data_IF_926775489156
#
_entry.id   IF_926775489156
#
_cell.length_a   1.000
_cell.length_b   1.000
_cell.length_c   1.000
_cell.angle_alpha   90.00
_cell.angle_beta   90.00
_cell.angle_gamma   90.00
#
_symmetry.space_group_name_H-M   'P 1'
#
loop_
_entity.id
_entity.type
_entity.pdbx_description
1 polymer ?
#
# COMPACT_ATOMS: atom_id res chain seq x y z
N UNK A 1 -2.62 -1.40 11.75
CA UNK A 1 -2.30 -0.39 10.40
C UNK A 1 -1.46 -1.18 10.06
N UNK A 2 -1.36 -1.46 8.82
CA UNK A 2 -0.38 -1.93 8.06
C UNK A 2 0.87 -0.18 8.23
N UNK A 3 1.99 -1.03 8.91
CA UNK A 3 2.68 0.42 8.97
C UNK A 3 4.32 0.08 8.48
N UNK A 4 4.83 -1.11 7.70
CA UNK A 4 5.66 -0.85 7.14
C UNK A 4 5.52 -2.39 5.84
N UNK A 5 5.93 -1.85 4.87
CA UNK A 5 6.00 -2.78 3.68
C UNK A 5 7.41 -3.03 3.49
N UNK A 6 7.18 -4.39 2.65
CA UNK A 6 8.35 -5.57 2.26
C UNK A 6 8.35 -5.25 0.86
N UNK A 7 8.89 -4.39 0.33
CA UNK A 7 9.02 -4.54 -1.27
C UNK A 7 10.51 -5.01 -1.72
N UNK A 8 10.50 -6.22 -1.78
CA UNK A 8 11.76 -6.85 -2.30
C UNK A 8 11.77 -7.24 -3.45
N UNK A 9 12.57 -7.34 -4.55
CA UNK A 9 12.82 -7.94 -5.52
C UNK A 9 13.11 -9.56 -5.77
N UNK A 10 11.85 -9.82 -5.78
CA UNK A 10 10.97 -11.25 -5.12
C UNK A 10 10.74 -12.00 -6.50
N UNK A 11 10.53 -13.18 -7.26
CA UNK A 11 10.21 -13.66 -8.65
C UNK A 11 8.36 -13.21 -8.72
N UNK A 12 7.95 -13.22 -7.34
CA UNK A 12 6.51 -12.96 -7.24
C UNK A 12 6.04 -11.50 -7.80
N UNK A 13 7.19 -10.74 -6.98
CA UNK A 13 6.46 -8.96 -7.97
C UNK A 13 7.16 -9.10 -8.76
N UNK A 14 8.03 -9.43 -9.46
CA UNK A 14 8.63 -9.46 -10.83
C UNK A 14 7.42 -10.09 -12.02
N UNK A 15 6.94 -11.10 -11.62
CA UNK A 15 5.97 -12.29 -11.98
C UNK A 15 4.44 -10.70 -12.32
N UNK A 16 4.07 -10.42 -10.67
CA UNK A 16 2.85 -9.33 -10.74
C UNK A 16 3.08 -8.41 -12.08
N UNK A 17 4.33 -7.55 -11.50
CA UNK A 17 4.50 -6.83 -12.84
C UNK A 17 4.66 -6.73 -14.20
N UNK A 18 5.29 -7.78 -14.44
CA UNK A 18 4.95 -8.52 -15.99
C UNK A 18 3.47 -8.79 -16.64
N UNK A 19 2.50 -9.71 -15.79
CA UNK A 19 1.58 -9.80 -15.79
C UNK A 19 0.48 -8.24 -15.83
N UNK A 20 1.24 -7.03 -15.23
CA UNK A 20 0.45 -6.03 -15.31
C UNK A 20 0.38 -5.45 -16.36
N UNK A 21 1.57 -5.48 -17.63
CA UNK A 21 1.48 -5.08 -18.73
C UNK A 21 1.93 -3.65 -18.56
N UNK A 22 2.94 -3.17 -17.35
CA UNK A 22 2.71 -2.03 -17.09
C UNK A 22 3.48 -1.40 -18.17
N UNK A 23 2.73 -0.27 -19.35
CA UNK A 23 3.03 0.76 -20.29
C UNK A 23 4.04 1.69 -20.16
N UNK A 24 4.12 2.35 -18.87
CA UNK A 24 5.49 3.40 -18.33
C UNK A 24 6.01 3.41 -16.71
N UNK A 25 7.15 3.39 -17.21
CA UNK A 25 7.89 3.05 -15.51
C UNK A 25 8.50 4.65 -14.99
N UNK A 26 8.60 4.79 -13.49
CA UNK A 26 9.10 6.02 -13.22
C UNK A 26 10.87 5.80 -14.12
N UNK A 27 11.57 6.93 -14.19
CA UNK A 27 12.81 7.03 -14.59
C UNK A 27 13.98 5.85 -13.72
N UNK A 28 13.89 6.64 -12.47
CA UNK A 28 14.55 5.49 -11.29
C UNK A 28 13.94 3.93 -11.42
N UNK A 29 12.80 3.94 -12.02
CA UNK A 29 12.31 2.17 -11.76
C UNK A 29 11.38 1.75 -10.64
N UNK A 30 11.54 0.86 -10.30
CA UNK A 30 11.02 0.50 -9.12
C UNK A 30 11.58 0.35 -7.95
N UNK A 31 10.95 1.13 -6.73
CA UNK A 31 11.64 0.91 -5.65
C UNK A 31 11.40 -0.25 -4.87
N UNK A 32 12.76 -0.97 -4.53
CA UNK A 32 13.02 -1.58 -3.68
C UNK A 32 13.63 -1.56 -2.20
N UNK A 33 12.45 -2.01 -1.37
CA UNK A 33 13.32 -1.60 0.26
C UNK A 33 12.39 -3.03 0.61
N UNK A 34 13.19 -3.84 1.72
CA UNK A 34 12.60 -4.87 2.98
C UNK A 34 11.96 -4.25 4.25
N UNK A 35 12.15 -2.94 3.84
CA UNK A 35 11.67 -2.01 5.04
C UNK A 35 11.73 -0.62 4.62
N UNK A 36 10.02 -0.44 3.72
CA UNK A 36 9.37 0.96 3.25
C UNK A 36 8.25 1.08 4.92
N UNK A 37 8.75 2.53 5.47
CA UNK A 37 7.94 2.86 6.31
C UNK A 37 7.17 4.12 6.07
N UNK A 38 5.52 4.62 6.27
CA UNK A 38 5.09 5.02 6.08
C UNK A 38 6.08 6.71 5.93
N UNK A 39 5.91 7.46 5.23
CA UNK A 39 6.67 9.02 4.86
C UNK A 39 7.57 8.61 3.65
N UNK A 40 7.72 7.26 2.97
CA UNK A 40 8.65 6.81 2.54
C UNK A 40 8.31 7.05 1.15
N UNK A 41 9.20 6.85 -0.20
CA UNK A 41 8.23 6.37 -1.22
C UNK A 41 8.55 4.77 -1.10
N UNK A 42 7.45 4.16 -2.59
CA UNK A 42 7.22 3.25 -2.90
C UNK A 42 6.14 3.51 -3.98
N UNK A 43 6.69 2.04 -4.63
CA UNK A 43 6.38 2.36 -6.46
C UNK A 43 4.64 2.09 -5.94
N UNK A 44 3.94 2.28 -6.94
CA UNK A 44 2.80 2.07 -6.98
C UNK A 44 1.95 1.92 -8.63
N UNK A 45 1.36 0.99 -8.72
CA UNK A 45 0.48 0.80 -10.13
C UNK A 45 -0.95 1.29 -10.18
N UNK A 46 -1.10 1.69 -11.24
CA UNK A 46 -2.05 2.79 -11.29
C UNK A 46 -3.23 2.59 -13.15
N UNK A 47 -4.23 2.70 -13.11
CA UNK A 47 -4.79 2.41 -14.30
C UNK A 47 -5.17 3.88 -14.59
N UNK A 48 -4.48 4.52 -15.94
CA UNK A 48 -4.61 6.19 -16.73
C UNK A 48 -4.44 5.69 -17.87
N UNK A 49 -5.91 6.37 -18.83
CA UNK A 49 -6.24 6.02 -20.19
C UNK A 49 -6.08 4.69 -20.49
N UNK A 50 -6.41 3.21 -19.87
CA UNK A 50 -6.35 2.31 -20.20
C UNK A 50 -5.18 1.92 -20.29
N UNK A 51 -4.65 2.11 -19.87
CA UNK A 51 -2.92 1.80 -19.64
C UNK A 51 -2.43 2.12 -17.96
N UNK A 52 -1.85 0.46 -18.08
CA UNK A 52 -1.01 0.44 -16.49
C UNK A 52 -0.36 1.57 -16.29
N UNK A 53 0.13 2.34 -15.39
CA UNK A 53 1.61 2.92 -14.92
C UNK A 53 1.96 2.57 -13.67
N UNK A 54 3.38 2.65 -13.76
CA UNK A 54 3.96 2.46 -12.42
C UNK A 54 4.83 4.27 -11.94
N UNK A 55 4.28 4.47 -10.92
CA UNK A 55 4.79 5.60 -9.94
C UNK A 55 5.30 5.47 -9.14
N UNK A 56 6.47 6.21 -8.64
CA UNK A 56 7.34 5.99 -7.23
C UNK A 56 6.38 7.48 -6.51
N UNK A 57 5.28 7.03 -5.17
CA UNK A 57 4.54 7.93 -4.82
C UNK A 57 5.37 7.98 -2.75
N UNK A 58 4.63 8.98 -2.69
CA UNK A 58 5.15 9.25 -0.95
C UNK A 58 3.48 8.76 -0.36
N UNK A 59 4.31 7.44 0.34
CA UNK A 59 3.22 6.68 1.49
C UNK A 59 2.76 7.52 2.24
N UNK A 60 1.93 8.22 1.99
CA UNK A 60 0.96 9.47 2.54
C UNK A 60 0.13 10.07 2.07
N UNK A 61 -0.73 9.85 2.04
CA UNK A 61 -2.25 10.17 1.29
C UNK A 61 -1.94 11.58 0.92
N UNK A 62 -2.50 12.29 2.09
CA UNK A 62 -2.43 13.82 2.36
C UNK A 62 -1.05 14.64 2.40
N UNK A 63 -0.89 15.36 1.50
CA UNK A 63 0.41 16.08 1.34
C UNK A 63 0.08 17.51 1.74
N UNK A 64 0.63 18.08 2.16
CA UNK A 64 0.86 19.99 2.14
C UNK A 64 2.25 20.68 1.34
N UNK A 65 1.95 22.16 0.88
CA UNK A 65 3.52 22.39 -0.01
C UNK A 65 3.69 23.20 1.29
N UNK A 66 5.38 22.42 1.15
CA UNK A 66 6.28 23.85 1.83
C UNK A 66 7.14 24.19 0.25
N UNK A 67 7.42 25.61 0.95
CA UNK A 67 8.02 26.10 0.54
C UNK A 67 9.37 26.66 1.31
N UNK A 68 10.62 26.35 0.47
CA UNK A 68 12.14 26.21 1.14
C UNK A 68 12.74 26.88 0.27
N UNK A 69 13.96 28.10 0.58
CA UNK A 69 14.73 28.55 -0.60
C UNK A 69 13.77 29.06 -2.10
N UNK A 70 12.63 29.36 -1.84
CA UNK A 70 12.11 29.90 -3.06
C UNK A 70 11.27 28.16 -4.23
N UNK A 71 11.80 27.45 -3.83
CA UNK A 71 11.41 25.75 -4.66
C UNK A 71 10.05 25.80 -3.43
N UNK A 72 8.86 25.10 -4.09
CA UNK A 72 8.09 24.48 -3.58
C UNK A 72 7.86 22.59 -3.62
N UNK A 73 7.87 22.38 -3.29
CA UNK A 73 7.88 20.58 -2.97
C UNK A 73 6.88 20.43 -1.80
N UNK A 74 6.25 19.38 -1.88
CA UNK A 74 4.66 18.66 -1.09
C UNK A 74 5.84 18.07 -0.20
N UNK A 75 5.00 17.91 1.22
CA UNK A 75 5.53 16.88 2.56
C UNK A 75 4.22 16.49 2.81
N UNK A 76 4.48 15.11 3.80
CA UNK A 76 3.32 14.51 4.80
C UNK A 76 2.85 15.91 5.59
N UNK A 77 1.65 15.67 5.22
CA UNK A 77 0.54 16.45 6.32
C UNK A 77 0.36 15.94 7.31
N UNK A 78 0.18 16.99 8.49
CA UNK A 78 -0.07 16.42 10.05
C UNK A 78 -0.99 15.45 10.23
N UNK A 79 -1.98 15.73 9.41
CA UNK A 79 -3.01 14.42 9.39
C UNK A 79 -2.34 12.71 9.00
N UNK A 80 -2.41 11.73 9.82
CA UNK A 80 -2.14 11.10 9.59
C UNK A 80 -2.46 9.80 8.55
N UNK A 81 -2.22 9.78 7.38
CA UNK A 81 -2.94 8.83 6.12
C UNK A 81 -1.93 8.03 5.17
N UNK A 82 -1.13 7.48 6.24
CA UNK A 82 -0.30 6.36 5.33
C UNK A 82 -1.50 4.96 4.57
N UNK A 83 -2.48 5.02 5.84
CA UNK A 83 -3.40 4.12 5.71
C UNK A 83 -4.88 4.78 5.37
N UNK A 84 -5.83 4.53 4.73
CA UNK A 84 -7.47 4.61 4.45
C UNK A 84 -7.83 3.92 5.04
N UNK A 85 -8.60 3.85 6.05
CA UNK A 85 -9.51 2.96 6.54
C UNK A 85 -11.00 2.75 5.85
N UNK A 86 -10.93 1.32 5.39
CA UNK A 86 -12.97 1.30 4.51
C UNK A 86 -13.69 1.72 5.33
N UNK A 87 -14.33 2.19 5.97
CA UNK A 87 -15.77 2.71 6.63
C UNK A 87 -15.39 4.44 6.60
N UNK A 88 -14.16 4.83 5.77
CA UNK A 88 -14.57 6.11 5.43
C UNK A 88 -14.04 6.41 4.02
N UNK A 89 -14.42 5.07 3.49
CA UNK A 89 -14.09 5.37 2.11
C UNK A 89 -15.39 5.77 1.22
N UNK A 90 -16.71 5.51 1.90
CA UNK A 90 -18.33 6.29 1.53
C UNK A 90 -18.13 7.40 2.08
N UNK A 91 -17.88 7.46 3.07
CA UNK A 91 -17.87 9.04 4.19
C UNK A 91 -17.36 10.33 3.23
N UNK A 92 -18.18 11.49 3.00
CA UNK A 92 -17.92 12.47 2.05
C UNK A 92 -17.15 13.22 3.05
N UNK A 93 -15.80 14.05 2.59
CA UNK A 93 -14.83 14.78 2.96
C UNK A 93 -14.06 14.25 3.44
N UNK A 94 -14.07 12.28 3.81
CA UNK A 94 -12.76 11.66 4.62
C UNK A 94 -11.73 11.60 3.06
N UNK A 95 -10.58 11.80 4.14
CA UNK A 95 -9.53 11.85 2.81
C UNK A 95 -9.57 10.83 1.99
N UNK A 96 -9.73 9.64 1.55
CA UNK A 96 -10.27 8.11 0.62
C UNK A 96 -10.87 8.60 -0.06
N UNK A 97 -12.20 9.57 0.49
CA UNK A 97 -13.58 9.71 -0.72
C UNK A 97 -13.27 9.80 -2.34
N UNK A 98 -13.19 11.04 -2.56
CA UNK A 98 -12.41 11.06 -4.25
C UNK A 98 -11.72 9.87 -4.42
N UNK A 99 -10.74 9.57 -3.61
CA UNK A 99 -9.65 8.91 -4.63
C UNK A 99 -10.12 7.04 -4.43
N UNK A 100 -10.60 6.93 -3.65
CA UNK A 100 -11.94 5.62 -3.72
C UNK A 100 -12.82 5.69 -5.30
N UNK A 101 -13.15 6.36 -5.73
CA UNK A 101 -13.95 6.19 -6.72
C UNK A 101 -13.32 6.44 -8.09
N UNK A 102 -12.06 7.73 -8.47
CA UNK A 102 -11.29 7.98 -9.06
C UNK A 102 -9.48 7.48 -8.86
N UNK A 103 -8.95 6.88 -8.55
CA UNK A 103 -7.67 6.93 -8.10
C UNK A 103 -7.47 5.81 -6.83
N UNK A 104 -7.46 4.49 -7.63
CA UNK A 104 -7.16 3.33 -6.92
C UNK A 104 -5.81 2.79 -7.75
N UNK A 105 -4.94 2.58 -6.92
CA UNK A 105 -3.72 2.06 -7.20
C UNK A 105 -3.81 0.57 -6.73
N UNK A 106 -2.27 -0.26 -6.66
CA UNK A 106 -1.80 -1.51 -5.99
C UNK A 106 -0.51 -0.96 -5.71
N UNK A 107 -0.25 -1.61 -4.57
CA UNK A 107 1.39 -1.42 -4.02
C UNK A 107 1.62 -3.05 -4.95
N UNK A 108 2.64 -3.14 -5.25
CA UNK A 108 3.22 -4.98 -5.31
C UNK A 108 4.43 -5.11 -4.01
N UNK A 109 4.32 -5.86 -3.27
CA UNK A 109 5.00 -6.63 -2.34
C UNK A 109 5.18 -7.11 -2.10
N UNK A 110 6.38 -8.35 -1.56
CA UNK A 110 6.69 -9.11 -1.01
C UNK A 110 5.87 -9.31 0.54
N UNK A 111 5.58 -8.58 1.30
CA UNK A 111 4.86 -9.13 2.46
C UNK A 111 5.14 -7.60 3.23
N UNK A 112 5.13 -7.73 4.29
CA UNK A 112 4.36 -6.40 5.48
C UNK A 112 4.81 -6.71 6.13
N UNK A 113 4.49 -5.66 7.59
CA UNK A 113 4.98 -5.32 9.05
C UNK A 113 3.79 -5.21 9.88
N UNK A 114 3.48 -6.07 10.92
CA UNK A 114 2.40 -5.24 12.15
C UNK A 114 3.50 -4.86 13.28
N UNK A 115 2.37 -4.29 13.76
CA UNK A 115 2.66 -4.20 15.36
C UNK A 115 1.72 -3.95 15.99
N UNK A 116 1.30 -4.67 17.19
CA UNK A 116 0.57 -4.89 18.33
C UNK A 116 1.53 -4.99 19.66
N UNK A 117 0.30 -3.63 20.66
CA UNK A 117 0.35 -3.60 22.14
C UNK A 117 -0.17 -4.52 22.83
N UNK A 118 0.71 -4.98 24.29
CA UNK A 118 0.32 -6.33 24.40
C UNK A 118 0.84 -5.86 25.78
N UNK A 119 0.25 -5.20 26.64
CA UNK A 119 0.14 -4.83 28.04
C UNK A 119 0.89 -3.59 27.70
N UNK A 120 2.02 -3.61 28.26
CA UNK A 120 3.47 -2.12 28.33
C UNK A 120 3.87 -2.38 27.27
N UNK A 121 3.99 -4.13 26.40
CA UNK A 121 4.78 -4.31 25.58
C UNK A 121 4.66 -4.27 23.94
N UNK A 122 5.56 -3.41 23.35
CA UNK A 122 5.25 -4.14 21.32
C UNK A 122 6.06 -5.27 21.24
N UNK A 123 4.84 -6.29 20.76
CA UNK A 123 5.17 -7.24 19.56
C UNK A 123 5.53 -6.53 18.02
N UNK A 124 6.38 -7.47 17.49
CA UNK A 124 6.52 -6.91 15.70
C UNK A 124 5.97 -7.92 15.35
N UNK A 125 6.05 -8.16 14.43
CA UNK A 125 5.93 -9.35 13.11
C UNK A 125 6.27 -9.38 11.88
N UNK A 126 6.77 -9.49 10.97
CA UNK A 126 7.04 -9.61 9.68
C UNK A 126 6.57 -10.60 8.81
N UNK A 127 5.14 -10.12 7.95
CA UNK A 127 4.59 -11.43 7.27
C UNK A 127 5.11 -11.08 5.30
N UNK A 128 5.92 -12.53 5.66
CA UNK A 128 6.34 -12.58 4.10
C UNK A 128 5.56 -13.81 3.35
N UNK A 129 5.44 -13.34 2.05
CA UNK A 129 4.38 -14.49 1.60
C UNK A 129 5.98 -15.11 1.14
N UNK A 130 4.92 -16.27 0.15
CA UNK A 130 6.19 -17.05 -0.46
C UNK A 130 6.87 -16.11 -1.89
N UNK A 131 8.10 -16.86 -2.34
CA UNK A 131 8.47 -16.31 -2.94
C UNK A 131 8.20 -15.41 -4.60
N UNK A 132 7.11 -16.55 -4.93
CA UNK A 132 6.04 -16.55 -6.08
C UNK A 132 5.51 -15.94 -5.83
N UNK A 133 4.76 -15.51 -4.60
CA UNK A 133 3.66 -15.09 -4.52
C UNK A 133 3.20 -13.40 -5.29
N UNK A 134 2.28 -13.36 -6.09
CA UNK A 134 1.48 -11.99 -6.70
C UNK A 134 0.96 -11.32 -5.64
N UNK A 135 1.57 -10.93 -4.31
CA UNK A 135 0.66 -9.84 -3.66
C UNK A 135 0.67 -8.43 -4.05
N UNK A 136 -0.58 -8.05 -3.65
CA UNK A 136 -0.34 -6.85 -4.30
C UNK A 136 -1.36 -6.23 -2.57
N UNK A 137 -1.05 -5.12 -2.33
CA UNK A 137 -1.80 -4.23 -1.63
C UNK A 137 -2.32 -3.20 -2.48
N UNK A 138 -3.83 -3.17 -1.78
CA UNK A 138 -4.71 -2.11 -2.27
C UNK A 138 -4.80 -0.85 -2.01
N UNK A 139 -4.48 -0.02 -2.73
CA UNK A 139 -3.95 1.45 -2.23
C UNK A 139 -5.13 2.34 -2.87
N UNK A 140 -5.23 3.74 -2.55
CA UNK A 140 -5.94 5.18 -3.26
C UNK A 140 -4.55 5.91 -3.16
N UNK A 141 -4.71 6.76 -4.35
CA UNK A 141 -3.58 7.91 -4.69
C UNK A 141 -3.92 9.36 -4.40
N UNK A 142 -3.37 10.24 -4.72
CA UNK A 142 -3.51 11.83 -5.19
C UNK A 142 -2.18 12.25 -5.89
N UNK A 143 -2.65 12.64 -6.73
CA UNK A 143 -1.47 13.83 -7.84
C UNK A 143 -1.81 15.14 -7.06
N UNK A 144 -0.73 16.20 -6.68
CA UNK A 144 -0.59 17.36 -5.95
C UNK A 144 0.24 18.61 -7.33
N UNK A 145 0.14 19.02 -7.73
CA UNK A 145 0.27 19.75 -8.74
C UNK A 145 1.14 21.17 -8.10
N UNK A 146 2.37 21.28 -8.87
CA UNK A 146 3.10 22.36 -8.15
C UNK A 146 4.01 22.67 -9.26
N UNK A 147 4.86 24.09 -8.83
CA UNK A 147 5.88 25.12 -9.92
C UNK A 147 7.45 24.45 -9.48
N UNK A 148 8.31 24.59 -9.73
CA UNK A 148 9.77 24.69 -9.02
C UNK A 148 10.23 26.23 -9.45
N UNK A 149 11.60 26.16 -8.80
CA UNK A 149 11.85 27.20 -8.71
C UNK A 149 12.12 28.43 -10.40
N UNK A 150 11.89 27.58 -11.62
CA UNK A 150 11.69 28.42 -12.50
C UNK A 150 10.63 28.06 -13.48
N UNK A 151 9.37 27.99 -12.68
CA UNK A 151 7.84 27.82 -12.79
C UNK A 151 7.55 26.64 -13.94
N UNK A 152 8.63 25.91 -13.93
CA UNK A 152 7.80 24.65 -14.41
C UNK A 152 6.97 23.41 -13.72
N UNK A 153 5.97 23.08 -14.73
CA UNK A 153 5.01 22.43 -13.49
C UNK A 153 5.58 21.16 -13.29
N UNK A 154 4.99 20.83 -12.23
CA UNK A 154 5.64 19.04 -11.49
C UNK A 154 4.47 18.40 -10.82
N UNK A 155 4.16 17.54 -11.21
CA UNK A 155 3.35 16.58 -10.02
C UNK A 155 4.16 15.51 -9.27
N UNK A 156 3.85 15.70 -7.86
CA UNK A 156 4.04 14.71 -6.88
C UNK A 156 3.07 13.84 -6.58
N UNK A 157 3.25 12.45 -6.53
CA UNK A 157 2.47 11.36 -6.43
C UNK A 157 2.40 10.92 -4.80
N UNK A 158 1.12 10.89 -4.02
CA UNK A 158 1.07 10.34 -3.04
C UNK A 158 0.40 9.14 -3.13
N UNK A 159 0.39 8.15 -1.73
CA UNK A 159 -0.82 7.06 -1.63
C UNK A 159 -0.77 7.16 -0.37
N UNK A 160 -2.18 5.52 0.00
CA UNK A 160 -1.91 4.81 1.40
C UNK A 160 -2.24 3.84 0.59
N UNK A 161 -2.00 2.52 1.63
CA UNK A 161 -3.14 1.28 2.04
C UNK A 161 -4.21 1.31 2.46
N UNK A 162 -5.54 0.93 1.75
CA UNK A 162 -6.66 0.56 2.04
C UNK A 162 -6.59 -0.82 3.47
N UNK A 163 -7.37 -0.45 4.47
CA UNK A 163 -7.54 -1.02 5.57
C UNK A 163 -8.96 -1.65 5.74
N UNK A 164 -9.02 -3.08 6.34
CA UNK A 164 -10.27 -3.25 6.09
C UNK A 164 -10.15 -4.02 7.79
N UNK A 165 -11.80 -4.12 8.20
CA UNK A 165 -11.93 -4.93 9.23
C UNK A 165 -10.25 -5.94 10.24
N UNK A 166 -10.46 -6.18 10.89
CA UNK A 166 -9.69 -7.27 11.33
C UNK A 166 -9.74 -8.48 11.00
N UNK A 167 -9.14 -9.18 10.73
CA UNK A 167 -9.01 -10.89 10.42
C UNK A 167 -8.58 -12.01 11.23
N UNK A 168 -9.57 -12.53 11.70
CA UNK A 168 -9.66 -14.17 12.30
C UNK A 168 -8.16 -14.46 12.65
N UNK A 169 -7.53 -14.84 11.76
CA UNK A 169 -6.02 -15.38 11.72
C UNK A 169 -5.53 -14.37 12.24
N UNK A 170 -5.41 -12.93 12.15
CA UNK A 170 -4.14 -12.31 12.38
C UNK A 170 -4.83 -11.57 13.40
N UNK A 171 -5.31 -12.14 14.44
CA UNK A 171 -5.36 -11.36 16.16
C UNK A 171 -4.29 -11.00 16.91
N UNK A 172 -3.81 -12.02 16.87
CA UNK A 172 -2.45 -12.25 17.58
C UNK A 172 -1.60 -11.51 16.87
N UNK A 173 -1.63 -10.92 15.66
CA UNK A 173 -0.29 -10.16 14.90
C UNK A 173 -0.63 -8.68 14.85
N UNK A 174 -2.42 -8.45 14.53
CA UNK A 174 -2.76 -7.09 14.87
C UNK A 174 -4.59 -7.20 15.05
N UNK A 175 -4.84 -6.88 15.96
CA UNK A 175 -6.19 -6.70 16.73
C UNK A 175 -7.00 -5.50 16.02
N UNK A 176 -6.55 -4.93 14.72
CA UNK A 176 -7.43 -3.84 14.21
C UNK A 176 -8.09 -3.00 13.31
N UNK A 177 -7.00 -3.60 12.47
CA UNK A 177 -7.03 -4.16 10.98
C UNK A 177 -6.63 -4.94 9.75
N UNK A 178 -6.60 -5.33 8.83
CA UNK A 178 -5.67 -6.03 7.75
C UNK A 178 -5.76 -5.74 7.14
N UNK A 179 -4.69 -5.33 6.12
CA UNK A 179 -4.91 -4.25 4.46
C UNK A 179 -5.60 -5.15 3.72
N UNK A 180 -5.86 -4.28 2.60
CA UNK A 180 -6.69 -4.75 1.47
C UNK A 180 -5.46 -5.05 0.77
N UNK A 181 -5.57 -6.67 0.91
CA UNK A 181 -4.33 -7.48 -0.44
C UNK A 181 -5.42 -7.88 -1.35
N UNK A 182 -4.46 -8.15 -2.21
CA UNK A 182 -5.90 -8.44 -3.87
C UNK A 182 -4.61 -9.24 -4.58
N UNK A 183 -5.40 -10.13 -5.82
CA UNK A 183 -4.59 -10.89 -6.47
C UNK A 183 -5.43 -11.05 -7.76
N UNK A 184 -4.23 -11.82 -8.47
CA UNK A 184 -4.84 -11.91 -10.03
C UNK A 184 -5.56 -12.93 -9.88
N UNK A 185 -5.23 -14.25 -8.84
CA UNK A 185 -5.45 -15.48 -9.23
C UNK A 185 -7.47 -15.41 -9.18
N UNK A 186 -8.15 -14.27 -8.67
CA UNK A 186 -9.36 -14.02 -8.50
C UNK A 186 -10.19 -12.85 -9.13
N UNK A 187 -9.22 -12.12 -9.50
CA UNK A 187 -9.75 -11.26 -10.34
C UNK A 187 -9.73 -10.10 -9.64
N UNK A 188 -9.32 -9.84 -8.60
CA UNK A 188 -9.51 -9.12 -7.33
C UNK A 188 -9.02 -7.65 -7.58
N UNK A 189 -7.96 -7.63 -8.25
CA UNK A 189 -6.93 -6.67 -8.71
C UNK A 189 -7.17 -6.47 -9.97
N UNK A 190 -7.11 -6.53 -10.65
CA UNK A 190 -8.30 -6.26 -11.73
C UNK A 190 -9.08 -5.21 -11.49
N UNK A 191 -10.28 -6.11 -10.82
CA UNK A 191 -11.65 -4.76 -10.61
C UNK A 191 -11.00 -3.89 -10.00
N UNK A 192 -10.22 -3.85 -9.06
CA UNK A 192 -9.53 -2.69 -8.30
C UNK A 192 -9.22 -1.60 -9.10
N UNK A 193 -8.03 -2.08 -10.13
CA UNK A 193 -7.33 -1.00 -11.00
C UNK A 193 -8.44 -0.36 -11.70
N UNK A 194 -9.10 -1.24 -12.33
CA UNK A 194 -10.36 -0.85 -13.52
C UNK A 194 -10.68 0.93 -13.32
N UNK A 195 -10.25 1.63 -13.92
CA UNK A 195 -10.51 3.10 -13.67
C UNK A 195 -11.60 3.49 -14.39
N UNK A 196 -12.84 2.24 -15.09
CA UNK A 196 -13.93 2.99 -15.51
C UNK A 196 -15.22 2.71 -14.35
N UNK A 197 -14.57 2.03 -13.06
CA UNK A 197 -15.55 1.14 -12.34
C UNK A 197 -15.15 3.09 -11.08
N UNK A 198 -16.46 3.42 -11.18
CA UNK A 198 -16.52 4.72 -10.51
C UNK A 198 -17.27 4.35 -9.05
N UNK A 199 -18.30 3.57 -9.25
CA UNK A 199 -19.47 3.10 -8.35
C UNK A 199 -18.56 2.31 -6.99
N UNK A 200 -18.86 2.67 -6.48
CA UNK A 200 -18.21 2.22 -4.57
C UNK A 200 -18.84 0.76 -4.40
N UNK A 201 -19.65 0.98 -4.71
CA UNK A 201 -20.63 -0.54 -4.70
C UNK A 201 -20.28 -1.69 -5.02
N UNK A 202 -20.15 -1.59 -6.73
CA UNK A 202 -19.01 -2.45 -7.76
C UNK A 202 -17.69 -3.18 -7.61
N UNK A 203 -17.14 -2.54 -5.68
CA UNK A 203 -16.13 -2.81 -5.04
C UNK A 203 -16.53 -3.67 -3.77
N UNK A 204 -17.90 -3.02 -3.11
CA UNK A 204 -17.83 -3.46 -1.95
C UNK A 204 -17.25 -4.63 -1.17
N UNK A 205 -17.78 -5.69 -2.37
CA UNK A 205 -17.11 -7.16 -1.88
C UNK A 205 -15.91 -7.46 -1.72
N UNK A 206 -14.84 -6.61 -2.36
CA UNK A 206 -13.58 -6.53 -1.70
C UNK A 206 -13.02 -6.23 -0.99
N UNK A 207 -13.91 -5.18 -0.22
CA UNK A 207 -13.68 -4.49 1.48
C UNK A 207 -14.34 -5.77 2.50
N UNK A 208 -14.14 -6.99 2.11
CA UNK A 208 -14.14 -7.89 3.03
C UNK A 208 -12.94 -8.85 3.59
N UNK A 209 -12.53 -8.43 4.70
CA UNK A 209 -11.21 -9.22 4.81
C UNK A 209 -10.91 -10.40 4.23
N UNK A 210 -9.71 -10.82 3.75
CA UNK A 210 -9.35 -12.28 2.97
C UNK A 210 -7.71 -12.08 2.91
N UNK A 211 -7.69 -13.50 3.71
CA UNK A 211 -5.99 -13.68 3.44
C UNK A 211 -5.84 -14.58 2.31
N UNK A 212 -5.22 -13.81 0.80
CA UNK A 212 -5.59 -14.22 -0.13
C UNK A 212 -3.76 -15.26 -0.69
N UNK A 213 -2.66 -15.01 0.06
CA UNK A 213 -1.22 -15.96 -0.03
C UNK A 213 -1.08 -16.06 0.87
N UNK A 214 -0.44 -17.68 1.23
CA UNK A 214 0.38 -18.05 2.47
C UNK A 214 1.32 -16.97 2.45
N UNK A 215 1.50 -17.08 4.40
CA UNK A 215 2.92 -16.28 4.72
C UNK A 215 3.60 -16.87 6.13
N UNK A 216 5.01 -16.88 6.06
CA UNK A 216 5.47 -17.24 7.09
C UNK A 216 5.09 -15.78 8.11
N UNK A 217 4.92 -15.72 9.35
CA UNK A 217 4.93 -14.87 9.86
C UNK A 217 6.23 -15.15 11.19
N UNK A 218 6.84 -13.87 11.15
CA UNK A 218 8.12 -14.27 11.92
C UNK A 218 8.06 -13.09 12.84
N UNK A 219 7.75 -13.49 14.12
CA UNK A 219 7.85 -12.71 15.14
C UNK A 219 9.56 -12.04 15.38
N UNK A 220 9.56 -10.46 15.17
CA UNK A 220 10.82 -9.85 15.70
C UNK A 220 10.98 -9.50 16.85
N UNK A 221 12.11 -8.98 17.12
CA UNK A 221 12.58 -8.07 18.25
C UNK A 221 12.21 -6.61 17.77
N UNK A 222 12.69 -6.02 16.76
CA UNK A 222 12.42 -4.71 16.46
C UNK A 222 12.74 -4.62 14.84
N UNK A 223 11.67 -3.69 14.23
CA UNK A 223 11.77 -3.71 12.80
C UNK A 223 13.18 -3.40 11.83
N UNK A 224 14.12 -2.48 12.52
CA UNK A 224 14.83 -1.84 12.38
C UNK A 224 16.42 -2.78 12.25
N UNK A 225 15.81 -3.73 12.94
CA UNK A 225 17.42 -4.89 13.25
C UNK A 225 16.81 -6.09 12.87
N UNK A 226 15.61 -6.37 12.68
CA UNK A 226 14.99 -7.60 12.07
C UNK A 226 15.32 -8.55 12.34
N UNK A 227 15.73 -9.12 13.65
CA UNK A 227 16.29 -10.13 14.31
C UNK A 227 15.11 -11.26 14.73
N UNK A 228 14.89 -12.46 14.62
CA UNK A 228 13.98 -13.00 15.22
C UNK A 228 14.19 -13.25 16.69
N UNK A 229 12.64 -13.10 16.98
CA UNK A 229 12.34 -13.01 18.37
C UNK A 229 11.27 -14.09 18.84
N UNK A 230 11.17 -15.58 18.44
CA UNK A 230 9.91 -16.08 18.28
C UNK A 230 10.18 -17.31 17.43
N UNK A 231 9.41 -18.55 17.35
CA UNK A 231 9.16 -19.34 16.31
C UNK A 231 8.48 -18.98 15.18
N UNK A 232 8.79 -18.67 14.17
CA UNK A 232 8.16 -18.51 12.73
C UNK A 232 6.71 -19.68 12.65
N UNK A 233 5.87 -19.06 11.95
CA UNK A 233 4.71 -20.21 11.94
C UNK A 233 4.20 -19.47 10.69
N UNK A 234 3.20 -20.89 9.77
CA UNK A 234 2.99 -20.24 8.44
C UNK A 234 1.25 -19.87 8.78
N UNK A 235 0.73 -19.10 7.79
CA UNK A 235 -0.70 -18.58 7.53
C UNK A 235 -1.10 -18.97 6.36
N UNK A 236 -1.89 -19.94 6.75
CA UNK A 236 -2.66 -20.37 5.52
C UNK A 236 -3.48 -19.28 4.82
N UNK A 237 -4.09 -19.28 3.56
CA UNK A 237 -5.10 -18.54 2.90
C UNK A 237 -5.85 -18.52 3.36
N UNK A 238 -7.55 -17.67 2.82
CA UNK A 238 -8.94 -18.35 2.95
C UNK A 238 -9.40 -19.29 2.07
#
# INVERSE_FOLDING_TARGET
>A
MCGRLNVTDSPGVRQLCDQLEISFWPEEGMRFSRFVRATERVTIVLEQQGKRVARNAIWWLLLEPEHSTGIMHFKPSRYTSFNTRYDKLNVPRSAGYHSFRQHRCVIPVAGFGESQKIGSKMTYHDMIAEPDAQLAMGGLYREWHGHDSHGNEFVETSCSVVTLPPHEKLMDVHKKSTPLMLSLKDNSLQRWLNADTTEPQALEDLLTPKIRHQFKVQPINKPSLYQPAGESYVLEPD
#
